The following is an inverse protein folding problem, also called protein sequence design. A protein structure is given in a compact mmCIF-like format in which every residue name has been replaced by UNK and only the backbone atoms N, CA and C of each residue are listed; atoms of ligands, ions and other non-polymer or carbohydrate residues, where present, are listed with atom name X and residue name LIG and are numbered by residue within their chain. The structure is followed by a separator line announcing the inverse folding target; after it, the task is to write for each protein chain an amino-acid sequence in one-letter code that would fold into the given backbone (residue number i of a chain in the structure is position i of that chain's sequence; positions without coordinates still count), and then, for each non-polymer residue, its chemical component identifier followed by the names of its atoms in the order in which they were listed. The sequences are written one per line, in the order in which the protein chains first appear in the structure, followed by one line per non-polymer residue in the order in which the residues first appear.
data_IF_808675897627
#
_entry.id   IF_808675897627
#
_cell.length_a   1.000
_cell.length_b   1.000
_cell.length_c   1.000
_cell.angle_alpha   90.00
_cell.angle_beta   90.00
_cell.angle_gamma   90.00
#
_symmetry.space_group_name_H-M   'P 1'
#
loop_
_entity.id
_entity.type
_entity.pdbx_description
1 polymer ?
#
# COMPACT_ATOMS: atom_id res chain seq x y z
N UNK A 1 29.06 2.96 -22.09
CA UNK A 1 28.45 4.07 -22.76
C UNK A 1 29.04 5.04 -22.18
N UNK A 2 29.71 5.84 -23.14
CA UNK A 2 30.62 7.48 -22.11
C UNK A 2 29.51 8.29 -22.67
N UNK A 3 28.63 8.93 -22.02
CA UNK A 3 28.26 10.25 -22.37
C UNK A 3 29.37 11.41 -22.22
N UNK A 4 29.73 12.24 -23.12
CA UNK A 4 30.61 13.39 -22.60
C UNK A 4 29.38 14.75 -22.74
N UNK A 5 29.43 15.46 -21.75
CA UNK A 5 28.79 16.25 -21.46
C UNK A 5 29.64 17.74 -21.66
N UNK A 6 29.10 18.40 -23.02
CA UNK A 6 29.80 19.72 -23.26
C UNK A 6 29.27 20.90 -22.76
N UNK A 7 30.48 21.30 -21.66
CA UNK A 7 29.46 22.80 -21.17
C UNK A 7 30.94 23.67 -21.91
N UNK A 8 30.01 24.72 -22.54
CA UNK A 8 30.84 25.72 -23.31
C UNK A 8 30.68 27.27 -22.61
N UNK A 9 31.98 27.40 -22.39
CA UNK A 9 32.84 28.84 -22.27
C UNK A 9 34.01 28.83 -22.92
N UNK A 10 33.83 30.11 -23.44
CA UNK A 10 34.76 30.55 -24.26
C UNK A 10 35.78 31.59 -23.19
N UNK A 11 36.68 31.44 -23.15
CA UNK A 11 37.64 33.01 -23.07
C UNK A 11 39.18 32.46 -23.11
N UNK A 12 40.15 33.37 -23.67
CA UNK A 12 41.26 32.19 -24.33
C UNK A 12 42.78 32.80 -23.49
N UNK A 13 43.47 31.48 -23.73
CA UNK A 13 44.96 31.81 -23.24
C UNK A 13 45.44 31.30 -22.20
N UNK A 14 45.81 30.11 -21.92
CA UNK A 14 46.84 29.25 -20.93
C UNK A 14 47.12 28.08 -22.40
N UNK A 15 47.85 27.81 -22.22
CA UNK A 15 48.32 25.83 -22.27
C UNK A 15 48.30 25.09 -21.47
N UNK A 16 47.06 24.78 -20.58
CA UNK A 16 47.64 23.52 -19.93
C UNK A 16 47.00 22.30 -19.98
N UNK A 17 48.28 21.27 -19.87
CA UNK A 17 47.71 19.72 -20.42
C UNK A 17 46.76 19.97 -19.38
N UNK A 18 45.62 18.97 -19.82
CA UNK A 18 44.01 18.55 -19.65
C UNK A 18 44.42 17.43 -19.43
N UNK A 19 44.97 16.35 -18.14
CA UNK A 19 44.84 15.36 -17.39
C UNK A 19 43.35 14.79 -17.72
N UNK A 20 43.18 14.02 -18.53
CA UNK A 20 41.79 13.96 -18.52
C UNK A 20 41.86 12.94 -17.22
N UNK A 21 41.53 13.04 -16.60
CA UNK A 21 41.02 12.55 -14.95
C UNK A 21 39.73 11.51 -15.35
N UNK A 22 39.72 10.60 -15.78
CA UNK A 22 38.52 9.74 -16.34
C UNK A 22 38.54 8.83 -14.80
N UNK A 23 37.20 10.37 -13.92
CA UNK A 23 36.63 9.39 -13.03
C UNK A 23 35.86 7.97 -13.33
N UNK A 24 36.25 6.66 -12.71
CA UNK A 24 35.86 5.58 -12.71
C UNK A 24 34.58 6.10 -11.95
N UNK A 25 33.09 6.05 -12.50
CA UNK A 25 31.71 5.93 -11.78
C UNK A 25 31.34 4.43 -11.88
N UNK A 26 31.22 4.33 -10.89
CA UNK A 26 30.68 2.95 -9.95
C UNK A 26 29.54 2.87 -11.59
N UNK A 27 29.05 1.46 -11.69
CA UNK A 27 27.90 1.23 -12.16
C UNK A 27 26.94 1.45 -11.46
N UNK A 28 26.91 1.37 -9.85
CA UNK A 28 26.18 1.63 -8.81
C UNK A 28 25.80 3.27 -8.77
N UNK A 29 26.44 4.47 -9.00
CA UNK A 29 26.54 5.46 -9.56
C UNK A 29 25.43 5.94 -10.71
N UNK A 30 25.46 5.41 -11.40
CA UNK A 30 25.24 5.16 -12.68
C UNK A 30 23.69 4.48 -12.73
N UNK A 31 23.19 3.51 -12.01
CA UNK A 31 21.98 2.89 -11.81
C UNK A 31 21.33 4.21 -10.77
N UNK A 32 21.97 4.62 -10.16
CA UNK A 32 20.95 5.66 -8.93
C UNK A 32 20.66 6.44 -9.71
N UNK A 33 21.97 7.27 -10.57
CA UNK A 33 21.45 8.46 -11.59
C UNK A 33 20.09 7.99 -12.72
N UNK A 34 20.47 6.80 -13.18
CA UNK A 34 19.35 6.40 -14.55
C UNK A 34 18.13 6.36 -13.39
N UNK A 35 17.89 5.64 -12.34
CA UNK A 35 16.62 5.40 -11.19
C UNK A 35 16.13 6.68 -10.74
N UNK A 36 17.23 8.24 -10.41
CA UNK A 36 16.66 9.13 -9.94
C UNK A 36 16.02 9.90 -11.16
N UNK A 37 16.26 9.98 -12.21
CA UNK A 37 15.77 9.83 -13.62
C UNK A 37 14.27 8.98 -14.00
N UNK A 38 14.59 7.85 -13.52
CA UNK A 38 13.44 7.16 -13.65
C UNK A 38 12.15 7.63 -12.75
N UNK A 39 12.65 8.68 -11.53
CA UNK A 39 11.55 9.06 -10.84
C UNK A 39 11.05 7.74 -9.63
N UNK A 40 12.02 7.08 -9.63
CA UNK A 40 11.46 6.29 -8.72
C UNK A 40 11.29 7.02 -6.85
N UNK A 41 10.61 6.99 -6.21
CA UNK A 41 10.27 7.92 -4.86
C UNK A 41 11.48 6.54 -4.13
N UNK A 42 12.13 7.38 -2.82
CA UNK A 42 12.80 6.41 -2.09
C UNK A 42 12.08 6.10 -0.71
N UNK A 43 10.92 6.89 -0.49
CA UNK A 43 10.12 6.26 0.83
C UNK A 43 9.12 5.07 0.65
N UNK A 44 9.38 4.83 -0.95
CA UNK A 44 8.76 3.17 -1.52
C UNK A 44 9.62 2.12 -1.27
N UNK A 45 11.03 2.66 -1.60
CA UNK A 45 11.72 1.54 -1.59
C UNK A 45 12.32 1.32 0.11
N UNK A 46 12.33 2.19 0.85
CA UNK A 46 12.52 2.17 2.32
C UNK A 46 11.63 1.00 3.11
N UNK A 47 10.21 1.47 2.35
CA UNK A 47 8.96 0.19 2.96
C UNK A 47 8.97 -1.01 2.17
N UNK A 48 9.25 -1.02 1.27
CA UNK A 48 9.67 -2.49 0.54
C UNK A 48 10.26 -3.54 1.28
N UNK A 49 11.99 -2.49 1.25
CA UNK A 49 13.17 -3.18 2.07
C UNK A 49 12.30 -3.90 3.47
N UNK A 50 11.51 -2.82 4.04
CA UNK A 50 11.16 -3.01 5.77
C UNK A 50 10.15 -4.39 5.64
N UNK A 51 9.58 -4.83 4.75
CA UNK A 51 9.01 -5.50 4.81
C UNK A 51 9.05 -7.22 4.22
N UNK A 52 10.18 -6.99 2.68
CA UNK A 52 10.23 -8.16 2.05
C UNK A 52 11.12 -9.11 3.02
N UNK A 53 12.58 -8.38 3.48
CA UNK A 53 13.64 -8.97 4.03
C UNK A 53 14.67 -9.31 3.28
N UNK A 54 16.05 -9.20 3.07
CA UNK A 54 17.02 -9.77 2.83
C UNK A 54 17.90 -10.81 2.59
N UNK A 55 17.48 -11.48 1.50
CA UNK A 55 18.03 -13.28 1.31
C UNK A 55 19.12 -13.03 0.05
N UNK A 56 20.53 -12.95 1.06
CA UNK A 56 21.91 -13.03 -0.13
C UNK A 56 21.88 -14.21 -0.65
N UNK A 57 21.21 -15.62 -0.85
CA UNK A 57 21.42 -16.82 -0.94
C UNK A 57 19.83 -17.39 -1.58
N UNK A 58 19.75 -18.00 -2.69
CA UNK A 58 18.81 -18.56 -3.60
C UNK A 58 18.21 -18.89 -2.57
N UNK A 59 16.75 -19.30 -2.53
CA UNK A 59 16.16 -19.96 -1.56
C UNK A 59 14.38 -20.47 -2.23
N UNK A 60 14.03 -21.86 -1.92
CA UNK A 60 12.57 -21.94 -2.30
C UNK A 60 11.51 -21.03 -1.81
N UNK A 61 10.44 -20.88 -2.48
CA UNK A 61 9.47 -20.09 -1.88
C UNK A 61 8.86 -20.93 -0.64
N UNK A 62 8.58 -20.30 0.61
CA UNK A 62 8.01 -20.54 1.54
C UNK A 62 6.62 -21.60 1.63
N UNK A 63 6.05 -21.08 0.92
CA UNK A 63 4.57 -22.17 1.08
C UNK A 63 4.92 -22.93 0.30
N UNK A 64 5.23 -23.21 -0.88
CA UNK A 64 5.17 -24.50 -2.12
C UNK A 64 6.03 -25.41 -1.49
N UNK A 65 7.52 -24.52 -0.62
CA UNK A 65 8.59 -25.18 -0.83
C UNK A 65 9.49 -25.69 -1.92
N UNK A 66 9.10 -24.74 -3.06
CA UNK A 66 9.68 -25.58 -4.40
C UNK A 66 9.68 -24.19 -4.95
N UNK A 67 9.74 -23.94 -6.99
CA UNK A 67 9.33 -22.64 -7.62
C UNK A 67 8.19 -21.98 -7.09
N UNK A 68 8.26 -20.20 -7.20
CA UNK A 68 9.88 -20.03 -7.63
C UNK A 68 10.97 -19.99 -6.71
N UNK A 69 12.38 -19.73 -7.26
CA UNK A 69 13.24 -19.23 -6.26
C UNK A 69 13.63 -18.21 -6.10
N UNK A 70 13.73 -17.61 -4.80
CA UNK A 70 13.76 -16.36 -4.53
C UNK A 70 14.69 -15.61 -3.63
N UNK A 71 15.06 -14.49 -4.19
CA UNK A 71 16.93 -14.00 -3.77
C UNK A 71 15.88 -12.38 -3.29
N UNK A 72 17.67 -11.82 -2.95
CA UNK A 72 17.08 -10.41 -2.73
C UNK A 72 16.24 -9.82 -1.58
N UNK A 73 15.42 -8.91 -2.32
CA UNK A 73 13.96 -8.30 -1.47
C UNK A 73 13.11 -8.96 -2.47
N UNK A 74 13.07 -10.22 -2.23
CA UNK A 74 11.95 -11.09 -2.79
C UNK A 74 11.51 -10.73 -4.35
N UNK A 75 12.69 -11.23 -5.13
CA UNK A 75 12.82 -11.22 -6.74
C UNK A 75 13.06 -12.97 -6.69
N UNK A 76 12.11 -13.35 -8.04
CA UNK A 76 12.33 -14.36 -8.40
C UNK A 76 13.15 -14.24 -9.86
N UNK A 77 13.90 -13.47 -10.35
CA UNK A 77 14.57 -13.12 -11.77
C UNK A 77 15.01 -12.15 -11.50
N UNK A 78 16.47 -12.80 -12.29
CA UNK A 78 17.60 -11.95 -12.23
C UNK A 78 17.46 -10.91 -13.43
N UNK A 79 18.73 -10.06 -13.38
CA UNK A 79 18.80 -8.62 -14.73
C UNK A 79 18.65 -8.74 -15.83
N UNK A 80 18.34 -10.08 -15.81
CA UNK A 80 18.21 -10.53 -17.50
C UNK A 80 16.92 -11.26 -17.76
N UNK A 81 16.00 -11.17 -16.34
CA UNK A 81 14.83 -11.74 -16.64
C UNK A 81 14.77 -13.54 -16.19
N UNK A 82 15.44 -14.02 -16.71
CA UNK A 82 15.95 -15.34 -16.13
C UNK A 82 15.74 -15.39 -14.36
N UNK A 83 15.21 -16.93 -14.48
CA UNK A 83 14.86 -17.25 -12.77
C UNK A 83 16.01 -17.60 -12.52
N UNK A 84 15.86 -17.28 -10.78
CA UNK A 84 17.04 -17.74 -9.89
C UNK A 84 16.95 -19.56 -9.62
N UNK A 85 18.60 -19.95 -9.21
CA UNK A 85 18.75 -21.23 -9.02
C UNK A 85 18.72 -21.28 -7.99
N UNK A 86 18.81 -22.60 -7.00
CA UNK A 86 18.80 -22.84 -6.08
C UNK A 86 20.75 -22.79 -6.10
N UNK A 87 21.44 -22.48 -5.13
CA UNK A 87 22.48 -22.23 -5.28
C UNK A 87 23.42 -21.01 -5.82
N UNK A 88 22.18 -20.16 -5.94
CA UNK A 88 22.50 -18.35 -6.60
C UNK A 88 23.19 -17.64 -5.85
N UNK A 89 23.79 -16.63 -5.07
CA UNK A 89 24.48 -15.65 -4.42
C UNK A 89 24.52 -14.67 -4.91
N UNK A 90 23.94 -13.74 -4.08
CA UNK A 90 24.51 -11.79 -4.28
C UNK A 90 25.01 -11.32 -3.37
N UNK A 91 25.52 -10.17 -3.46
CA UNK A 91 25.98 -9.10 -2.61
C UNK A 91 24.76 -8.39 -2.39
N UNK A 92 24.68 -7.65 -1.14
CA UNK A 92 23.44 -6.71 -0.87
C UNK A 92 23.60 -5.72 -1.72
N UNK A 93 24.50 -4.87 -2.67
CA UNK A 93 24.78 -4.06 -3.27
C UNK A 93 23.53 -4.73 -4.68
N UNK A 94 24.23 -5.53 -5.09
CA UNK A 94 23.33 -6.74 -6.55
C UNK A 94 22.22 -6.83 -6.00
N UNK A 95 21.67 -7.07 -4.57
CA UNK A 95 20.57 -7.08 -4.19
C UNK A 95 19.45 -5.90 -4.30
N UNK A 96 19.75 -4.66 -3.57
CA UNK A 96 19.83 -3.78 -3.84
C UNK A 96 19.59 -2.80 -5.46
N UNK A 97 20.34 -3.11 -5.93
CA UNK A 97 20.37 -2.75 -7.54
C UNK A 97 19.13 -3.48 -8.28
N UNK A 98 18.57 -4.95 -8.01
CA UNK A 98 17.67 -5.80 -8.30
C UNK A 98 16.20 -5.05 -8.24
N UNK A 99 16.25 -4.63 -6.64
CA UNK A 99 15.29 -4.39 -6.36
C UNK A 99 14.86 -2.85 -7.31
N UNK A 100 15.75 -2.38 -7.68
CA UNK A 100 15.27 -0.59 -7.88
C UNK A 100 15.35 -0.84 -9.19
N UNK A 101 15.88 -1.98 -9.92
CA UNK A 101 15.49 -2.34 -11.36
C UNK A 101 14.16 -2.59 -11.85
N UNK A 102 13.53 -3.43 -10.58
CA UNK A 102 12.60 -3.85 -10.93
C UNK A 102 11.43 -3.42 -10.29
N UNK A 103 11.11 -2.32 -9.35
CA UNK A 103 10.95 -1.52 -9.13
C UNK A 103 10.49 -0.39 -10.35
N UNK A 104 11.95 -0.05 -10.78
CA UNK A 104 11.45 1.16 -11.94
C UNK A 104 10.87 0.97 -13.15
N UNK A 105 11.49 0.01 -13.64
CA UNK A 105 10.87 -1.10 -14.92
C UNK A 105 9.32 -2.04 -14.88
N UNK A 106 9.49 -2.38 -13.71
CA UNK A 106 7.77 -3.70 -13.43
C UNK A 106 6.72 -2.33 -12.78
N UNK A 107 7.23 -1.98 -11.52
CA UNK A 107 6.20 -1.96 -10.17
C UNK A 107 5.81 -0.59 -10.65
N UNK A 108 6.59 0.50 -10.95
CA UNK A 108 5.96 2.45 -11.30
C UNK A 108 5.81 2.17 -12.10
N UNK A 109 5.89 2.05 -13.44
CA UNK A 109 5.36 2.31 -14.62
C UNK A 109 3.06 2.39 -14.37
N UNK A 110 3.18 0.69 -14.23
CA UNK A 110 1.71 0.79 -13.69
C UNK A 110 0.76 1.78 -13.09
N UNK A 111 1.99 2.51 -11.75
CA UNK A 111 1.18 3.22 -11.17
C UNK A 111 0.85 4.69 -11.96
N UNK A 112 1.56 5.02 -13.10
CA UNK A 112 1.41 6.36 -13.24
C UNK A 112 0.10 6.24 -14.05
N UNK A 113 -0.11 5.48 -13.78
CA UNK A 113 -2.17 5.55 -14.48
C UNK A 113 -3.20 5.75 -13.82
N UNK A 114 -2.72 6.26 -12.35
CA UNK A 114 -3.47 6.66 -11.47
C UNK A 114 -3.96 8.38 -11.59
N UNK A 115 -5.33 8.63 -11.67
CA UNK A 115 -5.13 9.78 -11.53
C UNK A 115 -4.76 10.90 -10.84
N UNK A 116 -4.04 12.09 -11.31
CA UNK A 116 -3.07 12.79 -10.11
C UNK A 116 -1.63 12.24 -9.62
N UNK A 117 -1.44 11.41 -10.31
CA UNK A 117 -0.17 10.92 -10.11
C UNK A 117 0.76 11.48 -9.78
N UNK A 118 1.39 12.45 -10.84
CA UNK A 118 2.12 13.59 -10.92
C UNK A 118 2.42 14.85 -9.92
N UNK A 119 0.84 14.56 -9.14
CA UNK A 119 0.90 15.63 -8.33
C UNK A 119 0.93 14.84 -7.33
N UNK A 120 1.30 13.52 -6.88
CA UNK A 120 1.31 13.37 -5.36
C UNK A 120 2.77 13.69 -5.06
N UNK A 121 3.14 13.38 -3.81
CA UNK A 121 4.87 13.54 -3.66
C UNK A 121 5.06 12.26 -3.56
N UNK A 122 6.87 12.52 -3.19
CA UNK A 122 8.02 11.12 -3.08
C UNK A 122 6.97 10.24 -1.82
N UNK A 123 6.60 10.65 -0.60
CA UNK A 123 5.88 10.06 0.25
C UNK A 123 4.69 8.83 0.26
N UNK A 124 3.59 9.73 -0.91
CA UNK A 124 2.72 8.92 -1.79
C UNK A 124 2.89 8.09 -2.35
N UNK A 125 3.46 8.39 -3.62
CA UNK A 125 3.73 7.90 -4.46
C UNK A 125 4.74 6.67 -4.02
N UNK A 126 6.02 6.76 -3.44
CA UNK A 126 6.46 5.70 -2.25
C UNK A 126 4.92 4.70 -1.63
N UNK A 127 4.68 5.09 -1.04
CA UNK A 127 3.35 4.25 -0.41
C UNK A 127 2.75 3.14 -1.29
N UNK A 128 2.13 3.87 -2.04
CA UNK A 128 1.20 3.49 -3.37
C UNK A 128 2.34 2.10 -4.30
N UNK A 129 3.56 2.35 -4.66
CA UNK A 129 4.56 1.78 -4.78
C UNK A 129 4.69 0.38 -3.98
N UNK A 130 5.15 0.77 -2.84
CA UNK A 130 4.90 -0.62 -1.79
C UNK A 130 4.15 -1.51 -1.53
N UNK A 131 2.82 -1.01 -1.62
CA UNK A 131 1.37 -1.59 -1.63
C UNK A 131 1.37 -2.23 -3.43
N UNK A 132 1.72 -1.79 -3.92
CA UNK A 132 1.81 -2.88 -5.44
C UNK A 132 2.96 -3.58 -5.82
N UNK A 133 4.13 -3.57 -4.89
CA UNK A 133 5.33 -4.28 -4.86
C UNK A 133 4.74 -5.79 -4.15
N UNK A 134 3.64 -5.66 -2.93
CA UNK A 134 3.19 -6.49 -2.20
C UNK A 134 1.88 -7.49 -2.87
N UNK A 135 0.93 -6.59 -3.46
CA UNK A 135 -0.31 -6.97 -4.16
C UNK A 135 0.00 -7.52 -5.46
N UNK A 136 1.10 -6.77 -6.44
CA UNK A 136 1.29 -7.14 -7.71
C UNK A 136 1.33 -5.53 -8.33
N UNK A 137 1.83 -5.44 -9.18
CA UNK A 137 1.97 -4.13 -10.12
C UNK A 137 1.08 -3.16 -10.20
N UNK A 138 -0.15 -4.29 -10.91
CA UNK A 138 -1.58 -4.20 -11.62
C UNK A 138 -2.92 -3.94 -10.80
N UNK A 139 -2.45 -3.57 -9.84
CA UNK A 139 -3.62 -3.32 -8.28
C UNK A 139 -4.92 -2.75 -8.93
N UNK A 140 -4.30 -1.47 -9.24
CA UNK A 140 -5.65 -0.32 -9.52
C UNK A 140 -5.84 -0.42 -10.98
N UNK A 141 -7.47 -0.57 -10.34
CA UNK A 141 -8.63 -1.03 -11.51
C UNK A 141 -8.89 -2.63 -11.59
N UNK A 142 -7.82 -3.06 -10.87
CA UNK A 142 -7.96 -4.90 -10.59
C UNK A 142 -9.10 -5.42 -9.92
N UNK A 143 -9.60 -6.23 -10.21
CA UNK A 143 -11.31 -6.62 -9.58
C UNK A 143 -10.32 -7.40 -8.19
N UNK A 144 -11.44 -6.76 -7.12
CA UNK A 144 -10.93 -7.19 -5.77
C UNK A 144 -10.16 -5.56 -5.31
N UNK A 145 -9.79 -4.50 -6.01
CA UNK A 145 -9.18 -3.61 -5.77
C UNK A 145 -10.09 -2.48 -5.92
N UNK A 146 -11.19 -2.36 -5.70
CA UNK A 146 -12.05 -1.66 -6.27
C UNK A 146 -12.06 -0.44 -5.50
N UNK A 147 -12.44 -0.72 -4.30
CA UNK A 147 -12.32 0.45 -3.19
C UNK A 147 -11.16 1.20 -2.58
N UNK A 148 -9.95 0.51 -3.13
CA UNK A 148 -8.35 1.09 -3.23
C UNK A 148 -7.90 1.97 -3.97
N UNK A 149 -8.64 1.76 -5.34
CA UNK A 149 -8.71 2.09 -6.25
C UNK A 149 -9.64 3.88 -6.83
N UNK A 150 -10.82 3.45 -5.95
CA UNK A 150 -11.42 4.81 -6.38
C UNK A 150 -10.87 5.69 -5.02
N UNK A 151 -10.33 5.01 -3.62
CA UNK A 151 -9.53 6.47 -3.65
C UNK A 151 -8.77 6.78 -3.82
N UNK A 152 -7.88 6.20 -4.69
CA UNK A 152 -6.59 6.74 -5.21
C UNK A 152 -7.37 7.72 -6.53
N UNK A 153 -7.95 7.25 -7.37
CA UNK A 153 -9.07 8.05 -7.99
C UNK A 153 -9.45 9.34 -8.02
N UNK A 154 -10.02 9.27 -6.93
CA UNK A 154 -10.54 10.44 -6.06
C UNK A 154 -9.68 11.80 -5.33
N UNK A 155 -8.98 10.74 -5.14
CA UNK A 155 -7.83 11.62 -4.47
C UNK A 155 -8.64 11.45 -2.79
N UNK A 156 -9.48 10.65 -1.98
CA UNK A 156 -10.25 10.84 -1.40
C UNK A 156 -9.27 9.97 0.20
N UNK A 157 -8.35 11.14 0.45
CA UNK A 157 -7.21 10.40 1.27
C UNK A 157 -7.76 10.10 2.89
N UNK A 158 -8.64 10.86 3.13
CA UNK A 158 -9.54 10.68 4.27
C UNK A 158 -9.69 9.28 4.35
N UNK A 159 -9.86 8.55 3.68
CA UNK A 159 -10.61 7.29 3.26
C UNK A 159 -9.39 6.17 2.92
N UNK A 160 -8.31 6.59 2.69
CA UNK A 160 -7.16 5.66 2.73
C UNK A 160 -7.27 4.22 3.77
N UNK A 161 -6.97 5.10 4.60
CA UNK A 161 -6.28 3.69 5.65
C UNK A 161 -7.78 3.00 5.99
N UNK A 162 -8.85 3.04 5.70
CA UNK A 162 -10.00 2.32 5.96
C UNK A 162 -9.96 1.61 4.43
N UNK A 163 -9.18 1.98 3.46
CA UNK A 163 -9.37 1.23 2.06
C UNK A 163 -7.87 0.28 2.49
N UNK A 164 -6.92 0.40 2.53
CA UNK A 164 -5.62 -0.33 2.57
C UNK A 164 -5.71 -1.06 3.51
N UNK A 165 -6.25 -1.31 4.57
CA UNK A 165 -6.05 -2.18 5.55
C UNK A 165 -7.36 -3.12 5.41
N UNK A 166 -8.21 -3.33 4.12
CA UNK A 166 -8.61 -4.40 3.65
C UNK A 166 -7.80 -5.23 3.44
N UNK A 167 -6.93 -5.11 2.52
CA UNK A 167 -5.66 -5.99 2.45
C UNK A 167 -4.86 -6.49 2.96
N UNK A 168 -5.61 -7.15 4.00
CA UNK A 168 -4.68 -7.62 5.02
C UNK A 168 -4.73 -9.38 5.47
N UNK A 169 -5.47 -9.89 4.70
CA UNK A 169 -6.16 -11.28 4.47
C UNK A 169 -6.56 -11.81 6.21
N UNK A 170 -7.82 -11.47 6.61
CA UNK A 170 -8.79 -11.82 8.17
C UNK A 170 -8.64 -12.97 8.25
N UNK A 171 -7.82 -13.69 9.44
CA UNK A 171 -7.93 -15.36 10.24
C UNK A 171 -6.75 -15.91 9.76
N UNK A 172 -5.44 -15.24 8.80
CA UNK A 172 -4.84 -16.16 8.27
C UNK A 172 -3.29 -16.13 9.64
N UNK A 173 -2.61 -16.93 9.31
CA UNK A 173 -1.23 -16.58 10.34
C UNK A 173 -0.67 -15.52 9.79
N UNK A 174 -0.81 -14.85 8.94
CA UNK A 174 0.33 -13.76 8.43
C UNK A 174 -0.64 -12.16 8.41
N UNK A 175 -1.78 -12.47 8.92
CA UNK A 175 -2.21 -10.55 9.64
C UNK A 175 -2.12 -9.64 10.42
N UNK A 176 -1.30 -10.23 11.06
CA UNK A 176 -0.53 -9.32 11.67
C UNK A 176 0.36 -8.36 10.92
N UNK A 177 1.28 -9.46 10.41
CA UNK A 177 2.13 -8.60 9.54
C UNK A 177 1.69 -7.92 8.71
N UNK A 178 0.84 -8.50 7.54
CA UNK A 178 -0.07 -7.28 6.81
C UNK A 178 -0.79 -6.20 7.05
N UNK A 179 -1.20 -6.26 8.98
CA UNK A 179 -1.79 -5.60 9.01
C UNK A 179 -0.59 -4.15 9.58
N UNK A 180 0.35 -4.59 9.96
CA UNK A 180 1.37 -3.71 9.72
C UNK A 180 1.88 -2.90 8.58
N UNK A 181 2.18 -3.86 7.90
CA UNK A 181 2.95 -2.85 6.58
C UNK A 181 1.49 -1.80 5.83
N UNK A 182 0.12 -3.05 5.86
CA UNK A 182 -0.83 -1.50 5.36
C UNK A 182 -0.86 -0.37 6.33
N UNK A 183 -0.81 -0.32 7.16
CA UNK A 183 -0.76 0.76 8.21
C UNK A 183 0.55 1.69 8.58
N UNK A 184 1.89 1.05 8.19
CA UNK A 184 3.11 1.51 8.00
C UNK A 184 2.73 2.22 6.42
N UNK A 185 2.55 1.83 5.06
CA UNK A 185 1.94 2.64 3.84
C UNK A 185 1.08 3.47 4.27
N UNK A 186 0.27 3.42 4.93
CA UNK A 186 -0.91 4.85 5.25
C UNK A 186 -0.31 5.31 5.95
N UNK A 187 0.31 5.53 6.93
CA UNK A 187 1.70 6.48 7.73
C UNK A 187 2.11 7.35 6.83
N UNK A 188 3.17 7.29 5.86
CA UNK A 188 3.29 6.86 5.15
C UNK A 188 3.32 8.12 3.52
N UNK A 189 2.22 7.58 3.41
CA UNK A 189 1.30 8.18 2.80
C UNK A 189 0.16 9.84 3.19
N UNK A 190 -0.08 9.46 4.49
CA UNK A 190 -0.59 10.45 5.32
C UNK A 190 0.09 11.54 5.30
N UNK A 191 1.23 10.88 6.24
CA UNK A 191 2.25 12.02 6.42
C UNK A 191 2.47 13.38 5.44
N UNK A 192 2.78 12.52 4.30
CA UNK A 192 2.92 13.78 2.95
C UNK A 192 1.25 14.17 3.13
N UNK A 193 0.34 14.34 3.08
CA UNK A 193 -1.10 14.85 3.36
C UNK A 193 -1.23 15.77 4.17
N UNK A 194 -1.51 17.09 3.89
CA UNK A 194 -1.74 18.12 4.97
C UNK A 194 -3.06 17.61 5.65
N UNK A 195 -3.54 17.67 6.54
CA UNK A 195 -4.33 17.70 7.27
C UNK A 195 -5.37 16.06 7.57
N UNK A 196 -4.81 15.35 7.20
CA UNK A 196 -5.58 14.07 7.12
C UNK A 196 -4.18 13.12 7.89
N UNK A 197 -4.24 13.18 9.48
CA UNK A 197 -3.18 11.90 9.48
C UNK A 197 -3.67 10.81 9.54
N UNK A 198 -2.68 9.81 9.66
CA UNK A 198 -3.02 8.52 10.28
C UNK A 198 -3.84 8.13 11.73
N UNK A 199 -5.25 7.58 11.66
CA UNK A 199 -6.20 7.71 12.79
C UNK A 199 -5.25 6.90 14.17
N UNK A 200 -5.51 7.88 14.96
CA UNK A 200 -5.12 7.71 16.70
C UNK A 200 -5.08 5.87 17.38
N UNK A 201 -6.15 5.41 16.56
CA UNK A 201 -5.87 3.93 16.29
C UNK A 201 -4.83 3.04 15.88
N UNK A 202 -4.94 3.49 14.33
CA UNK A 202 -3.74 3.07 13.98
C UNK A 202 -1.58 3.65 14.53
N UNK A 203 -1.64 4.66 14.43
CA UNK A 203 -0.74 5.55 15.49
C UNK A 203 -0.37 4.52 16.55
N UNK A 204 -1.12 3.93 17.70
CA UNK A 204 -1.03 3.45 18.63
C UNK A 204 -0.79 1.92 18.33
N UNK A 205 -1.21 1.67 17.49
CA UNK A 205 -0.92 0.02 17.02
C UNK A 205 0.73 0.11 16.65
N UNK A 206 0.73 0.88 15.68
CA UNK A 206 2.25 1.08 15.19
C UNK A 206 3.27 1.56 16.49
N UNK A 207 2.86 2.55 17.10
CA UNK A 207 3.80 2.29 18.37
C UNK A 207 3.98 1.27 19.53
N UNK A 208 3.04 0.28 19.73
CA UNK A 208 2.93 -0.79 20.11
C UNK A 208 3.65 -1.78 20.65
N UNK A 209 3.75 -2.65 21.37
CA UNK A 209 4.95 -3.56 21.70
C UNK A 209 4.65 -5.43 20.78
N UNK A 210 3.42 -5.08 20.04
CA UNK A 210 2.43 -6.74 20.04
C UNK A 210 2.77 -7.78 20.94
N UNK A 211 1.60 -7.22 21.92
CA UNK A 211 1.41 -8.14 23.43
C UNK A 211 0.92 -9.40 22.92
N UNK A 212 1.43 -10.65 22.81
CA UNK A 212 0.72 -11.97 22.51
C UNK A 212 -0.58 -11.92 22.82
N UNK A 213 -1.56 -12.53 23.09
CA UNK A 213 -2.86 -12.80 23.47
C UNK A 213 -3.47 -14.61 23.10
N UNK A 214 -3.32 -15.51 24.36
CA UNK A 214 -3.34 -16.89 24.19
C UNK A 214 -4.65 -17.36 23.60
N UNK A 215 -4.15 -18.35 22.07
CA UNK A 215 -5.09 -18.27 20.99
C UNK A 215 -5.53 -17.76 20.24
N UNK A 216 -4.87 -16.70 19.99
CA UNK A 216 -5.23 -15.52 18.90
C UNK A 216 -3.85 -15.44 17.72
N UNK A 217 -3.59 -15.31 16.87
CA UNK A 217 -2.84 -14.67 15.91
C UNK A 217 -3.09 -13.34 15.88
N UNK A 218 -3.59 -12.32 16.51
CA UNK A 218 -3.30 -11.37 16.26
C UNK A 218 -2.92 -10.60 18.09
N UNK A 219 -2.27 -9.40 17.71
CA UNK A 219 -1.44 -9.13 19.07
C UNK A 219 -2.89 -8.35 19.59
N UNK A 220 -3.11 -7.98 20.89
CA UNK A 220 -3.66 -7.13 21.76
C UNK A 220 -4.26 -5.71 21.22
N UNK A 221 -2.67 -5.23 20.31
CA UNK A 221 -2.97 -4.03 19.68
C UNK A 221 -3.83 -4.04 18.55
N UNK A 222 -3.18 -5.27 17.75
CA UNK A 222 -3.94 -5.29 16.20
C UNK A 222 -5.70 -5.51 16.84
N UNK A 223 -6.00 -6.18 17.75
CA UNK A 223 -7.54 -6.44 17.93
C UNK A 223 -7.93 -5.22 18.17
N UNK A 224 -7.44 -4.30 18.89
CA UNK A 224 -7.80 -2.92 19.78
C UNK A 224 -7.82 -2.20 18.18
N UNK A 225 -6.83 -2.07 17.54
CA UNK A 225 -6.98 -1.27 16.28
C UNK A 225 -8.12 -2.07 15.53
N UNK A 226 -8.30 -3.20 15.39
CA UNK A 226 -9.15 -3.57 14.27
C UNK A 226 -10.84 -3.07 15.17
N UNK A 227 -10.77 -2.89 16.29
CA UNK A 227 -12.47 -2.84 16.71
C UNK A 227 -12.43 -1.35 16.69
N UNK A 228 -11.17 -0.68 16.54
CA UNK A 228 -12.07 1.20 16.89
C UNK A 228 -10.90 1.36 15.23
N UNK A 229 -11.00 1.17 14.23
CA UNK A 229 -10.54 1.39 12.78
C UNK A 229 -11.50 2.14 12.34
N UNK A 230 -10.81 3.38 11.58
CA UNK A 230 -12.17 3.98 10.53
C UNK A 230 -12.99 3.29 9.45
N UNK A 231 -14.12 2.86 9.68
CA UNK A 231 -14.85 2.43 8.97
C UNK A 231 -15.35 3.76 7.68
N UNK A 232 -14.97 3.12 6.77
CA UNK A 232 -14.60 4.80 4.96
C UNK A 232 -16.35 4.98 5.20
N UNK A 233 -16.16 6.41 5.49
CA UNK A 233 -17.86 7.34 5.54
C UNK A 233 -17.97 8.29 6.39
N UNK A 234 -16.46 8.43 7.24
CA UNK A 234 -16.58 9.99 7.74
C UNK A 234 -16.26 11.53 7.11
N UNK A 235 -17.82 11.53 6.81
CA UNK A 235 -17.67 13.11 6.40
C UNK A 235 -17.87 13.88 8.29
N UNK A 236 -17.12 14.76 8.52
CA UNK A 236 -16.83 15.57 9.42
C UNK A 236 -17.27 15.28 10.78
N UNK A 237 -17.42 14.81 12.10
CA UNK A 237 -18.24 15.08 13.32
C UNK A 237 -16.81 15.95 14.39
N UNK A 238 -17.62 17.22 13.95
CA UNK A 238 -16.53 18.01 15.09
C UNK A 238 -16.89 16.97 16.42
N UNK A 239 -15.94 17.48 17.01
CA UNK A 239 -15.86 17.17 18.87
C UNK A 239 -15.82 18.35 19.76
N UNK A 240 -17.15 19.03 19.51
CA UNK A 240 -17.47 20.33 20.69
C UNK A 240 -18.68 19.65 21.45
N UNK A 241 -17.94 19.41 22.85
CA UNK A 241 -19.13 18.50 23.83
C UNK A 241 -20.00 19.29 24.33
N UNK A 242 -21.18 18.15 24.24
CA UNK A 242 -22.34 18.64 25.08
C UNK A 242 -23.49 17.43 25.49
N UNK A 243 -23.43 17.62 26.54
CA UNK A 243 -24.04 16.24 27.42
C UNK A 243 -25.39 16.47 27.15
N UNK A 244 -26.10 15.36 26.92
CA UNK A 244 -27.62 15.47 26.04
C UNK A 244 -28.32 13.87 26.56
N UNK A 245 -28.85 13.41 27.68
CA UNK A 245 -29.72 12.51 28.20
C UNK A 245 -31.03 12.29 27.03
N UNK A 246 -31.41 11.18 26.79
CA UNK A 246 -32.88 10.66 26.48
C UNK A 246 -32.80 10.50 25.11
N UNK A 247 -33.17 9.29 24.31
CA UNK A 247 -34.40 9.08 22.95
C UNK A 247 -34.00 8.17 22.07
N UNK A 248 -34.72 7.03 22.90
CA UNK A 248 -34.71 5.96 21.70
C UNK A 248 -35.14 6.43 20.31
N UNK A 249 -34.27 6.89 19.39
CA UNK A 249 -34.98 6.74 17.83
C UNK A 249 -35.33 5.73 17.53
N UNK A 250 -36.29 5.64 16.95
CA UNK A 250 -37.50 4.49 15.87
C UNK A 250 -36.87 4.54 14.63
N UNK A 251 -36.80 3.58 14.04
CA UNK A 251 -35.79 3.30 12.63
C UNK A 251 -36.53 3.80 11.89
N UNK A 252 -35.98 4.78 11.12
CA UNK A 252 -36.19 5.99 9.71
C UNK A 252 -37.06 5.12 8.27
N UNK A 253 -38.44 5.52 8.48
CA UNK A 253 -39.19 5.05 7.35
C UNK A 253 -38.61 5.46 6.05
N UNK A 254 -37.00 5.26 5.73
CA UNK A 254 -36.90 5.60 3.97
C UNK A 254 -37.09 4.12 3.28
N UNK A 255 -37.42 4.19 2.35
CA UNK A 255 -37.16 3.50 1.42
C UNK A 255 -35.92 2.81 0.87
N UNK A 256 -35.21 1.92 0.84
CA UNK A 256 -33.76 1.21 0.63
C UNK A 256 -34.11 1.14 -0.39
N UNK A 257 -33.46 1.43 -1.47
CA UNK A 257 -33.01 1.04 -2.97
C UNK A 257 -31.52 1.00 -3.32
N UNK A 258 -30.84 0.07 -3.90
CA UNK A 258 -29.42 0.60 -4.41
C UNK A 258 -29.48 1.99 -5.14
N UNK A 259 -28.86 2.41 -5.19
CA UNK A 259 -28.51 4.09 -5.70
C UNK A 259 -26.70 4.20 -6.08
N UNK A 260 -26.46 5.27 -6.70
CA UNK A 260 -25.52 5.44 -6.77
C UNK A 260 -24.99 6.89 -6.22
N UNK A 261 -24.40 6.93 -5.25
CA UNK A 261 -23.84 5.87 -3.95
C UNK A 261 -24.61 5.47 -3.76
N UNK A 262 -23.83 3.86 -3.26
CA UNK A 262 -24.93 3.43 -2.73
C UNK A 262 -25.75 3.51 -1.51
N UNK A 263 -26.88 3.55 -1.15
CA UNK A 263 -27.50 3.72 -0.23
C UNK A 263 -26.91 2.88 0.98
N UNK A 264 -26.59 3.83 2.19
CA UNK A 264 -25.84 3.52 3.51
C UNK A 264 -26.56 4.27 4.56
N UNK A 265 -26.49 3.28 5.91
CA UNK A 265 -26.63 3.56 7.36
C UNK A 265 -26.97 2.97 7.96
N UNK A 266 -27.38 2.96 9.48
CA UNK A 266 -27.84 1.84 10.20
C UNK A 266 -28.69 1.21 10.08
N UNK A 267 -29.78 1.86 9.52
CA UNK A 267 -30.78 1.40 8.59
C UNK A 267 -30.98 0.25 7.39
N UNK A 268 -29.84 0.61 6.99
CA UNK A 268 -29.33 -0.42 5.76
C UNK A 268 -28.36 -1.39 6.66
N UNK A 269 -27.83 -1.34 7.93
CA UNK A 269 -27.01 -2.61 8.56
C UNK A 269 -28.46 -2.84 9.65
N UNK A 270 -29.17 -2.40 9.71
CA UNK A 270 -30.53 -3.20 10.50
C UNK A 270 -31.45 -4.16 9.73
N UNK A 271 -31.47 -3.75 8.64
CA UNK A 271 -32.24 -4.73 7.29
C UNK A 271 -31.04 -5.47 6.83
N UNK A 272 -29.98 -5.40 6.95
CA UNK A 272 -29.14 -6.67 6.64
C UNK A 272 -28.65 -7.74 7.51
N UNK A 273 -29.00 -7.16 9.04
CA UNK A 273 -28.93 -8.13 10.24
C UNK A 273 -30.48 -8.81 10.35
N UNK A 274 -31.48 -8.41 10.02
CA UNK A 274 -32.84 -9.13 9.52
C UNK A 274 -32.43 -10.14 8.60
N UNK A 275 -32.23 -9.79 7.48
CA UNK A 275 -31.96 -10.62 6.06
C UNK A 275 -30.88 -11.81 6.50
N UNK A 276 -30.08 -11.54 7.43
CA UNK A 276 -29.06 -12.59 7.94
C UNK A 276 -29.57 -13.73 9.01
N UNK A 277 -30.67 -12.85 9.54
CA UNK A 277 -31.30 -13.64 10.61
C UNK A 277 -32.26 -14.74 10.02
N UNK A 278 -32.84 -14.37 8.50
CA UNK A 278 -33.71 -14.98 7.58
C UNK A 278 -32.87 -15.95 6.93
N UNK A 279 -31.93 -15.82 7.21
CA UNK A 279 -31.07 -17.23 6.52
C UNK A 279 -30.18 -16.50 5.30
N UNK A 280 -30.19 -15.03 4.81
CA UNK A 280 -29.79 -14.51 3.40
C UNK A 280 -28.31 -14.46 3.81
N UNK A 281 -27.33 -14.89 2.94
CA UNK A 281 -25.86 -14.44 2.95
C UNK A 281 -25.68 -13.59 2.44
N UNK A 282 -25.89 -12.81 3.49
CA UNK A 282 -25.65 -10.67 3.17
C UNK A 282 -24.82 -10.35 4.43
N UNK A 283 -23.84 -9.83 4.24
CA UNK A 283 -22.73 -9.05 5.00
C UNK A 283 -23.69 -8.00 5.99
N UNK A 284 -23.70 -7.99 7.04
CA UNK A 284 -24.31 -6.71 7.69
C UNK A 284 -23.22 -5.57 7.99
N UNK A 285 -22.87 -4.90 7.01
CA UNK A 285 -21.80 -3.53 6.82
C UNK A 285 -22.27 -2.43 7.04
N UNK A 286 -23.42 -2.00 6.50
CA UNK A 286 -24.14 -1.16 6.54
C UNK A 286 -24.25 -0.38 4.95
N UNK A 287 -24.42 -1.18 3.96
CA UNK A 287 -24.70 -0.52 2.69
C UNK A 287 -24.93 -1.12 1.87
N UNK A 288 -25.84 -0.85 1.53
CA UNK A 288 -27.11 -1.43 0.45
C UNK A 288 -26.65 -2.03 -1.11
N UNK A 289 -26.13 -3.07 -1.22
CA UNK A 289 -25.14 -3.31 -2.50
C UNK A 289 -26.46 -4.36 -3.18
N UNK A 290 -25.85 -4.71 -4.19
CA UNK A 290 -26.65 -5.65 -5.35
C UNK A 290 -27.08 -7.49 -4.27
N UNK A 291 -25.84 -7.75 -3.65
CA UNK A 291 -26.50 -8.84 -2.80
C UNK A 291 -27.60 -8.59 -1.68
N UNK A 292 -27.54 -7.02 -0.82
CA UNK A 292 -28.56 -6.61 -0.05
C UNK A 292 -29.96 -6.60 -1.21
N UNK A 293 -29.99 -5.93 -2.21
CA UNK A 293 -30.84 -6.08 -3.19
C UNK A 293 -31.75 -7.49 -3.42
N UNK A 294 -30.80 -8.25 -3.44
CA UNK A 294 -31.37 -9.32 -4.29
C UNK A 294 -31.99 -10.13 -3.21
N UNK A 295 -31.07 -10.38 -1.93
CA UNK A 295 -31.64 -10.94 -0.31
C UNK A 295 -33.01 -10.38 -0.50
N UNK A 296 -33.94 -9.24 -0.36
CA UNK A 296 -34.38 -8.66 -0.41
C UNK A 296 -35.90 -9.04 -1.01
N UNK A 297 -35.42 -8.99 -2.32
CA UNK A 297 -36.57 -10.12 -3.49
C UNK A 297 -37.28 -11.53 -3.14
N UNK A 298 -36.61 -11.94 -2.17
CA UNK A 298 -36.74 -13.38 -2.12
C UNK A 298 -37.41 -13.53 -0.97
#
# INVERSE_FOLDING_TARGET
MSLQLFHRHRSPGHRTSRRVDTLAVSSYDVLREVIAMAGVPTPGLDLIKTFEGLSLQAYPDPKTGNLPITIGWGSTRNKHGQPFKLGDRITREEADELLMMQVANTYLPPQRRIPGWDSLNANQQGAILSFAYNLGANFYGASGFETISRVLRNQDWRNLEAAIILYRNPGTNVEEGLLRRRLSEANVFLAGTTGVPLSAAGQRYLAGGRTSVPGSRLSREAQAYLANRPTGGGSGGDSGGGSGSGGLATPGSRLLTLTNPLTSGEDVRAVQQALVRWGANVTADGLFGPATRQAGEQ
#
